data_IF_509999160057
#
_entry.id   IF_509999160057
#
_cell.length_a   1.000
_cell.length_b   1.000
_cell.length_c   1.000
_cell.angle_alpha   90.00
_cell.angle_beta   90.00
_cell.angle_gamma   90.00
#
_symmetry.space_group_name_H-M   'P 1'
#
loop_
_entity.id
_entity.type
_entity.pdbx_description
1 polymer ?
#
# COMPACT_ATOMS: atom_id res chain seq x y z
N UNK A 1 -18.85 15.36 -12.13
CA UNK A 1 -19.34 14.15 -12.08
C UNK A 1 -19.35 13.12 -10.70
N UNK A 2 -20.77 12.62 -10.50
CA UNK A 2 -20.70 11.71 -9.12
C UNK A 2 -20.15 10.21 -9.37
N UNK A 3 -19.06 10.22 -8.25
CA UNK A 3 -17.91 8.94 -8.28
C UNK A 3 -19.35 8.11 -7.19
N UNK A 4 -19.65 6.57 -7.85
CA UNK A 4 -20.15 5.47 -7.23
C UNK A 4 -19.33 4.01 -6.97
N UNK A 5 -19.25 3.93 -5.58
CA UNK A 5 -17.99 2.87 -5.75
C UNK A 5 -18.86 1.12 -4.64
N UNK A 6 -20.12 1.62 -4.36
CA UNK A 6 -20.68 1.15 -3.77
C UNK A 6 -20.56 -0.78 -4.35
N UNK A 7 -20.10 -1.39 -3.49
CA UNK A 7 -19.94 -2.86 -3.61
C UNK A 7 -19.03 -3.18 -4.31
N UNK A 8 -17.79 -2.24 -4.59
CA UNK A 8 -16.65 -2.38 -5.26
C UNK A 8 -15.50 -2.89 -4.44
N UNK A 9 -14.83 -3.88 -4.62
CA UNK A 9 -13.42 -4.09 -3.84
C UNK A 9 -12.50 -3.69 -4.24
N UNK A 10 -11.30 -3.11 -3.59
CA UNK A 10 -10.43 -2.51 -3.75
C UNK A 10 -8.70 -3.67 -3.68
N UNK A 11 -8.38 -3.58 -4.66
CA UNK A 11 -7.28 -4.56 -4.27
C UNK A 11 -5.83 -4.09 -5.05
N UNK A 12 -6.25 -2.95 -5.99
CA UNK A 12 -5.11 -2.22 -6.36
C UNK A 12 -5.45 -0.88 -6.83
N UNK A 13 -4.76 -0.04 -6.59
CA UNK A 13 -5.10 1.29 -7.74
C UNK A 13 -5.08 1.18 -8.78
N UNK A 14 -4.07 0.81 -9.48
CA UNK A 14 -4.50 0.52 -10.89
C UNK A 14 -5.49 -0.11 -11.35
N UNK A 15 -6.45 -0.63 -10.99
CA UNK A 15 -8.16 -0.84 -10.83
C UNK A 15 -9.12 0.08 -11.09
N UNK A 16 -8.64 1.02 -10.36
CA UNK A 16 -9.49 2.17 -9.94
C UNK A 16 -9.43 3.25 -11.04
N UNK A 17 -9.96 3.95 -11.35
CA UNK A 17 -10.06 5.13 -12.15
C UNK A 17 -9.14 5.93 -11.68
N UNK A 18 -9.24 7.51 -12.45
CA UNK A 18 -8.32 8.40 -11.49
C UNK A 18 -9.17 8.92 -11.39
N UNK A 19 -10.39 8.68 -11.54
CA UNK A 19 -11.72 9.79 -10.94
C UNK A 19 -12.05 9.21 -9.90
N UNK A 20 -12.15 7.82 -9.31
CA UNK A 20 -12.13 6.97 -8.39
C UNK A 20 -11.61 7.23 -7.33
N UNK A 21 -10.20 7.30 -7.67
CA UNK A 21 -8.62 7.77 -6.70
C UNK A 21 -8.95 8.83 -6.23
N UNK A 22 -9.61 10.43 -7.01
CA UNK A 22 -9.60 11.97 -6.48
C UNK A 22 -10.73 11.71 -5.77
N UNK A 23 -11.67 10.76 -6.22
CA UNK A 23 -12.56 10.78 -4.85
C UNK A 23 -12.69 10.07 -3.80
N UNK A 24 -11.68 9.34 -3.95
CA UNK A 24 -11.19 9.00 -1.97
C UNK A 24 -10.47 9.49 -1.69
N UNK A 25 -9.76 10.30 -2.15
CA UNK A 25 -8.65 11.35 -1.96
C UNK A 25 -9.35 12.82 -1.45
N UNK A 26 -10.32 13.20 -2.18
CA UNK A 26 -11.15 14.33 -1.47
C UNK A 26 -11.84 13.96 0.12
N UNK A 27 -12.84 12.87 -0.18
CA UNK A 27 -13.24 12.39 0.72
C UNK A 27 -12.52 12.22 1.72
N UNK A 28 -11.27 10.98 1.92
CA UNK A 28 -10.31 11.50 3.10
C UNK A 28 -9.89 12.68 3.76
N UNK A 29 -9.36 13.79 3.00
CA UNK A 29 -9.15 15.03 3.48
C UNK A 29 -10.51 15.50 4.22
N UNK A 30 -11.95 15.35 3.37
CA UNK A 30 -13.10 16.12 4.02
C UNK A 30 -12.97 15.32 5.80
N UNK A 31 -13.01 14.03 5.94
CA UNK A 31 -12.77 12.98 6.77
C UNK A 31 -11.41 13.35 7.89
N UNK A 32 -10.51 13.41 7.53
CA UNK A 32 -9.96 13.85 8.20
C UNK A 32 -10.10 15.50 8.88
N UNK A 33 -10.41 16.41 8.33
CA UNK A 33 -11.05 18.06 8.35
C UNK A 33 -11.83 17.57 9.91
N UNK A 34 -13.08 17.25 9.48
CA UNK A 34 -13.84 16.52 10.30
C UNK A 34 -14.12 15.59 11.19
N UNK A 35 -12.10 15.06 11.60
CA UNK A 35 -12.53 13.92 12.64
C UNK A 35 -13.31 14.53 14.31
N UNK A 36 -13.72 13.23 14.79
CA UNK A 36 -14.20 13.54 16.02
C UNK A 36 -15.87 14.60 15.77
N UNK A 37 -16.12 14.82 14.60
CA UNK A 37 -17.58 15.36 14.39
C UNK A 37 -18.63 14.25 13.64
N UNK A 38 -20.10 14.81 14.24
CA UNK A 38 -20.98 13.68 13.94
C UNK A 38 -21.20 13.58 12.33
N UNK A 39 -20.46 14.30 11.39
CA UNK A 39 -20.92 14.04 9.95
C UNK A 39 -20.80 12.69 9.80
N UNK A 40 -20.10 11.82 9.82
CA UNK A 40 -19.33 10.40 9.37
C UNK A 40 -19.67 8.87 10.60
N UNK A 41 -20.49 9.36 12.01
CA UNK A 41 -19.99 8.38 12.57
C UNK A 41 -21.34 7.20 12.59
N UNK A 42 -22.40 7.19 11.68
CA UNK A 42 -23.50 6.35 11.62
C UNK A 42 -23.17 5.97 9.78
N UNK A 43 -22.30 6.10 9.38
CA UNK A 43 -22.18 5.66 8.07
C UNK A 43 -21.91 3.92 8.00
N UNK A 44 -21.52 3.73 9.33
CA UNK A 44 -21.28 1.50 9.58
C UNK A 44 -21.95 1.46 11.17
N UNK A 45 -23.03 2.79 11.23
CA UNK A 45 -23.91 2.12 12.31
C UNK A 45 -24.38 0.44 12.35
N UNK A 46 -24.00 -0.15 13.81
CA UNK A 46 -24.64 -1.69 13.74
C UNK A 46 -23.64 -2.34 12.88
N UNK A 47 -22.65 -2.24 12.22
CA UNK A 47 -22.52 -3.27 11.09
C UNK A 47 -21.34 -3.62 11.37
N UNK A 48 -20.42 -4.96 11.35
CA UNK A 48 -19.30 -5.59 11.09
C UNK A 48 -18.88 -5.62 10.40
N UNK A 49 -16.99 -4.85 9.95
CA UNK A 49 -16.40 -5.26 9.37
C UNK A 49 -15.02 -6.29 9.66
N UNK A 50 -14.70 -7.24 8.78
CA UNK A 50 -13.56 -8.18 9.12
C UNK A 50 -12.73 -7.69 8.66
N UNK A 51 -11.51 -8.17 9.28
CA UNK A 51 -10.15 -8.28 9.12
C UNK A 51 -9.29 -9.28 9.15
N UNK A 52 -8.94 -9.62 8.43
CA UNK A 52 -8.17 -11.49 7.90
C UNK A 52 -6.85 -11.23 8.13
N UNK A 53 -5.85 -11.88 8.85
CA UNK A 53 -4.41 -11.07 9.02
C UNK A 53 -3.82 -12.42 9.39
N UNK A 54 -3.18 -12.64 7.90
CA UNK A 54 -2.29 -13.80 7.82
C UNK A 54 -0.57 -13.36 8.41
N UNK A 55 -0.48 -11.97 8.32
CA UNK A 55 0.75 -11.43 9.25
C UNK A 55 0.22 -10.04 10.46
N UNK A 56 1.25 -9.92 11.39
CA UNK A 56 0.69 -8.90 11.93
C UNK A 56 0.83 -8.01 11.58
N UNK A 57 0.33 -6.85 12.19
CA UNK A 57 0.62 -5.33 11.91
C UNK A 57 0.02 -4.64 12.68
N UNK A 58 0.71 -3.76 13.32
CA UNK A 58 0.72 -2.87 14.36
C UNK A 58 -0.49 -1.73 13.82
N UNK A 59 -0.05 -0.79 12.46
CA UNK A 59 -0.49 -0.03 11.96
C UNK A 59 -1.80 0.12 11.49
N UNK A 60 -1.65 -1.32 10.19
CA UNK A 60 -3.05 -1.54 9.20
C UNK A 60 -4.03 -2.30 10.40
N UNK A 61 -3.87 -2.79 11.63
CA UNK A 61 -4.81 -3.01 12.66
C UNK A 61 -5.39 -1.66 13.37
N UNK A 62 -4.66 -1.44 13.92
CA UNK A 62 -5.53 -0.19 14.77
C UNK A 62 -5.96 0.77 13.47
N UNK A 63 -5.33 1.13 12.72
CA UNK A 63 -5.65 2.30 11.88
C UNK A 63 -7.58 1.62 10.73
N UNK A 64 -7.51 0.32 10.56
CA UNK A 64 -9.18 0.02 10.58
C UNK A 64 -9.79 -0.18 11.90
N UNK A 65 -9.09 -0.68 13.09
CA UNK A 65 -10.01 -0.77 14.22
C UNK A 65 -10.49 0.52 14.26
N UNK A 66 -9.58 1.91 14.58
CA UNK A 66 -10.37 3.29 14.31
C UNK A 66 -11.05 3.51 13.40
N UNK A 67 -11.14 3.42 12.16
CA UNK A 67 -11.51 3.61 11.07
C UNK A 67 -13.00 3.55 11.16
N UNK A 68 -13.64 1.70 11.51
CA UNK A 68 -14.93 1.31 11.64
C UNK A 68 -15.39 1.83 12.23
N UNK A 69 -14.93 2.02 13.62
CA UNK A 69 -15.12 2.62 14.87
C UNK A 69 -15.82 4.31 14.76
N UNK A 70 -15.11 4.95 14.53
CA UNK A 70 -15.23 6.23 14.02
C UNK A 70 -16.47 6.57 12.42
N UNK A 71 -16.74 5.43 12.46
CA UNK A 71 -17.54 5.43 11.19
C UNK A 71 -19.18 4.75 11.58
N UNK A 72 -19.01 4.58 12.92
CA UNK A 72 -20.28 3.63 13.89
C UNK A 72 -20.64 2.42 13.90
N UNK A 73 -19.43 1.73 13.35
CA UNK A 73 -19.27 -0.13 13.19
C UNK A 73 -18.41 -0.47 14.07
N UNK A 74 -17.99 -1.47 13.98
CA UNK A 74 -17.22 -2.62 14.25
C UNK A 74 -16.28 -3.14 13.56
N UNK A 75 -15.13 -3.47 13.94
CA UNK A 75 -13.93 -4.03 13.41
C UNK A 75 -13.78 -5.45 14.09
N UNK A 76 -13.58 -6.48 13.48
CA UNK A 76 -13.52 -7.63 14.18
C UNK A 76 -12.31 -8.11 13.64
N UNK A 77 -11.10 -9.24 14.45
CA UNK A 77 -9.95 -9.12 13.84
C UNK A 77 -10.49 -10.76 13.92
N UNK A 78 -9.31 -11.49 12.78
CA UNK A 78 -9.32 -12.84 12.49
C UNK A 78 -8.27 -13.09 12.09
N UNK A 79 -7.64 -14.74 12.73
CA UNK A 79 -6.48 -15.21 12.49
C UNK A 79 -6.45 -15.99 11.49
N UNK A 80 -5.65 -16.78 10.38
CA UNK A 80 -5.29 -17.71 9.81
C UNK A 80 -6.38 -19.04 10.53
N UNK A 81 -5.80 -19.34 11.87
CA UNK A 81 -5.33 -20.41 13.01
C UNK A 81 -6.94 -20.75 13.34
N UNK A 82 -7.83 -19.43 13.61
CA UNK A 82 -9.79 -19.23 13.56
C UNK A 82 -10.42 -19.79 12.11
N UNK A 83 -9.98 -20.05 11.15
CA UNK A 83 -10.06 -21.01 10.23
C UNK A 83 -9.23 -22.40 9.78
N UNK A 84 -8.31 -22.72 10.14
CA UNK A 84 -8.00 -23.96 9.78
C UNK A 84 -7.31 -24.31 8.81
N UNK A 85 -6.59 -23.21 8.12
CA UNK A 85 -6.07 -22.88 6.94
C UNK A 85 -5.10 -23.81 6.52
N UNK A 86 -4.97 -24.35 5.78
CA UNK A 86 -3.90 -25.68 5.13
C UNK A 86 -2.96 -24.54 3.86
N UNK A 87 -1.89 -24.88 3.94
CA UNK A 87 -1.39 -24.55 2.67
C UNK A 87 -0.83 -25.97 1.79
N UNK A 88 -1.34 -25.41 0.69
CA UNK A 88 -1.30 -26.36 -0.41
C UNK A 88 0.16 -25.50 -1.37
N UNK A 89 0.39 -26.61 -2.42
CA UNK A 89 0.93 -25.91 -3.74
C UNK A 89 0.49 -25.08 -4.37
N UNK A 90 -0.90 -24.78 -4.36
CA UNK A 90 -1.55 -24.04 -5.01
C UNK A 90 -2.36 -23.11 -4.53
N UNK A 91 -1.84 -22.40 -3.05
CA UNK A 91 -2.34 -21.60 -2.49
C UNK A 91 -2.72 -22.30 -1.04
N UNK A 92 -3.56 -21.50 0.11
CA UNK A 92 -4.36 -21.39 1.17
C UNK A 92 -5.59 -22.35 0.86
N UNK A 93 -5.67 -23.72 1.65
CA UNK A 93 -7.14 -24.23 1.53
C UNK A 93 -7.39 -24.23 3.19
N UNK A 94 -8.58 -24.30 3.29
CA UNK A 94 -9.23 -24.19 4.56
C UNK A 94 -9.29 -25.61 4.79
N UNK A 95 -8.66 -26.30 6.28
CA UNK A 95 -8.63 -27.40 6.92
C UNK A 95 -10.23 -27.84 7.49
N UNK A 96 -10.26 -29.24 7.25
CA UNK A 96 -11.34 -29.78 7.40
C UNK A 96 -12.72 -29.91 6.40
N UNK A 97 -12.35 -29.74 5.11
CA UNK A 97 -12.59 -29.71 4.08
C UNK A 97 -14.19 -28.34 3.53
N UNK A 98 -13.57 -27.81 4.22
CA UNK A 98 -14.48 -26.30 4.00
C UNK A 98 -13.20 -25.44 2.81
N UNK A 99 -14.28 -24.86 1.71
CA UNK A 99 -13.40 -24.26 0.79
C UNK A 99 -13.49 -22.48 1.34
N UNK A 100 -12.17 -22.01 0.41
CA UNK A 100 -12.27 -20.74 0.32
C UNK A 100 -14.10 -20.07 0.23
N UNK A 101 -14.53 -20.71 -1.50
CA UNK A 101 -15.72 -20.62 -1.56
C UNK A 101 -17.03 -20.54 -0.35
N UNK A 102 -17.11 -21.68 0.25
CA UNK A 102 -17.62 -21.90 1.49
C UNK A 102 -17.27 -20.62 2.58
N UNK A 103 -16.35 -20.67 3.22
CA UNK A 103 -16.00 -19.62 4.27
C UNK A 103 -16.19 -18.24 4.10
N UNK A 104 -15.61 -17.93 2.58
CA UNK A 104 -16.38 -16.50 2.06
C UNK A 104 -17.83 -15.92 1.84
N UNK A 105 -18.31 -16.88 1.63
CA UNK A 105 -20.51 -16.98 1.09
C UNK A 105 -20.82 -16.69 2.93
N UNK A 106 -20.30 -17.50 3.89
CA UNK A 106 -20.88 -17.50 5.24
C UNK A 106 -20.18 -15.96 5.88
N UNK A 107 -18.62 -15.79 5.54
CA UNK A 107 -18.33 -14.32 6.47
C UNK A 107 -19.27 -13.01 5.98
N UNK A 108 -19.32 -13.38 4.51
CA UNK A 108 -20.67 -12.43 3.52
C UNK A 108 -22.06 -11.95 4.12
N UNK A 109 -22.25 -13.24 5.18
CA UNK A 109 -23.58 -13.10 5.80
C UNK A 109 -23.83 -12.57 6.84
N UNK A 110 -22.35 -12.39 7.62
CA UNK A 110 -21.47 -11.51 9.22
C UNK A 110 -21.06 -10.64 9.01
N UNK A 111 -20.88 -9.78 8.12
CA UNK A 111 -20.23 -8.88 7.78
C UNK A 111 -20.68 -8.17 6.82
N UNK A 112 -20.29 -6.51 6.58
CA UNK A 112 -20.50 -5.75 5.62
C UNK A 112 -19.18 -5.38 4.95
N UNK A 113 -18.15 -6.23 4.91
CA UNK A 113 -17.19 -6.26 4.22
C UNK A 113 -15.96 -6.66 4.72
N UNK A 114 -14.69 -6.71 4.39
CA UNK A 114 -13.64 -7.51 4.55
C UNK A 114 -12.32 -7.27 4.26
N UNK A 115 -11.38 -6.75 5.30
CA UNK A 115 -9.87 -6.55 4.75
C UNK A 115 -9.40 -7.66 5.18
N UNK A 116 -8.59 -7.88 3.89
CA UNK A 116 -7.54 -9.08 3.97
C UNK A 116 -5.91 -8.21 4.11
N UNK A 117 -5.29 -9.14 5.06
CA UNK A 117 -3.55 -8.70 4.31
C UNK A 117 -2.75 -10.09 4.80
N UNK A 118 -1.99 -10.21 3.86
CA UNK A 118 -1.38 -11.44 3.15
C UNK A 118 -0.16 -11.31 2.83
N UNK A 119 1.31 -11.18 3.76
CA UNK A 119 2.46 -10.78 2.80
C UNK A 119 3.08 -12.46 2.42
N UNK A 120 4.32 -12.16 1.85
CA UNK A 120 5.51 -12.88 1.47
C UNK A 120 5.91 -14.30 2.33
N UNK A 121 5.71 -13.93 3.67
CA UNK A 121 6.43 -14.51 5.10
C UNK A 121 4.69 -15.76 5.13
N UNK A 122 3.70 -15.83 4.46
CA UNK A 122 2.33 -16.38 4.50
C UNK A 122 2.14 -17.10 3.08
N UNK A 123 3.01 -16.70 2.23
CA UNK A 123 3.01 -17.68 0.73
C UNK A 123 4.18 -18.26 0.66
N UNK A 124 4.42 -19.29 -0.48
CA UNK A 124 4.96 -20.01 -1.21
C UNK A 124 5.59 -19.41 -2.65
N UNK A 125 4.73 -18.70 -3.12
CA UNK A 125 5.26 -17.91 -4.32
C UNK A 125 5.16 -16.57 -4.35
N UNK A 126 5.38 -15.69 -5.05
CA UNK A 126 4.83 -14.67 -5.54
C UNK A 126 3.32 -14.28 -6.51
N UNK A 127 3.11 -13.72 -5.84
CA UNK A 127 1.58 -13.16 -6.34
C UNK A 127 0.72 -14.36 -5.54
N UNK A 128 0.94 -15.37 -4.75
CA UNK A 128 0.04 -16.35 -4.40
C UNK A 128 -1.15 -15.70 -3.26
N UNK A 129 -0.25 -14.29 -2.59
CA UNK A 129 -1.48 -13.37 -1.77
C UNK A 129 -2.06 -12.51 -2.15
N UNK A 130 -1.74 -12.13 -3.59
CA UNK A 130 -3.16 -11.44 -4.26
C UNK A 130 -3.60 -12.47 -4.97
N UNK A 131 -3.63 -13.43 -5.34
CA UNK A 131 -4.57 -14.41 -6.00
C UNK A 131 -5.63 -15.35 -4.75
N UNK A 132 -4.99 -15.35 -3.57
CA UNK A 132 -5.74 -15.82 -2.21
C UNK A 132 -6.97 -14.82 -1.99
N UNK A 133 -6.35 -13.05 -2.00
CA UNK A 133 -7.27 -12.44 -1.89
C UNK A 133 -8.56 -12.25 -2.81
N UNK A 134 -7.92 -12.20 -4.30
CA UNK A 134 -9.18 -12.08 -5.28
C UNK A 134 -9.71 -13.62 -5.09
N UNK A 135 -9.99 -14.49 -4.85
CA UNK A 135 -10.63 -15.79 -4.54
C UNK A 135 -11.89 -15.34 -3.31
N UNK A 136 -11.25 -14.66 -2.56
CA UNK A 136 -12.13 -14.21 -1.02
C UNK A 136 -13.18 -12.97 -2.08
N UNK A 137 -12.73 -12.11 -2.89
CA UNK A 137 -13.19 -11.18 -3.36
C UNK A 137 -14.41 -11.81 -4.28
N UNK A 138 -14.05 -12.63 -5.18
CA UNK A 138 -14.78 -13.67 -6.61
C UNK A 138 -16.13 -14.15 -5.20
N UNK A 139 -16.16 -14.54 -4.09
CA UNK A 139 -17.45 -15.68 -3.76
C UNK A 139 -17.98 -14.66 -2.48
N UNK A 140 -17.25 -13.33 -1.97
CA UNK A 140 -17.98 -12.59 -1.24
C UNK A 140 -19.30 -11.37 -2.32
N UNK A 141 -20.16 -11.26 -1.58
CA UNK A 141 -21.02 -10.23 -1.82
C UNK A 141 -21.13 -9.13 -1.38
N UNK A 142 -20.06 -8.99 -0.34
CA UNK A 142 -19.64 -7.19 0.27
C UNK A 142 -18.33 -7.21 0.00
N UNK A 143 -17.42 -5.79 0.06
CA UNK A 143 -16.59 -5.37 -0.41
C UNK A 143 -15.02 -5.82 0.16
N UNK A 144 -14.08 -6.28 -0.71
CA UNK A 144 -12.88 -7.18 -0.21
C UNK A 144 -12.16 -5.52 -0.50
N UNK A 145 -11.45 -5.44 0.78
CA UNK A 145 -10.32 -4.94 0.96
C UNK A 145 -8.95 -4.91 0.93
N UNK A 146 -8.24 -4.56 0.35
CA UNK A 146 -7.14 -5.35 0.85
C UNK A 146 -5.75 -4.67 1.47
N UNK A 147 -5.52 -4.80 2.46
CA UNK A 147 -4.98 -4.27 3.30
C UNK A 147 -3.21 -4.26 3.83
N UNK A 148 -3.14 -4.81 2.48
CA UNK A 148 -1.58 -5.42 1.83
C UNK A 148 -1.16 -6.65 1.60
N UNK A 149 -1.12 -7.33 0.23
CA UNK A 149 -1.02 -8.61 -0.25
C UNK A 149 0.43 -8.30 -0.24
N UNK A 150 0.96 -9.46 -0.97
CA UNK A 150 2.44 -9.63 -1.25
C UNK A 150 2.66 -8.89 -2.59
N UNK A 151 1.65 -8.57 -3.25
CA UNK A 151 1.79 -7.66 -4.83
C UNK A 151 1.56 -6.09 -4.22
N UNK A 152 0.92 -5.69 -3.94
CA UNK A 152 -0.25 -4.31 -3.75
C UNK A 152 -0.65 -3.67 -2.35
N UNK A 153 -0.47 -2.85 -2.23
CA UNK A 153 -1.46 -1.91 -0.62
C UNK A 153 -1.75 -0.74 -1.12
N UNK A 154 -2.91 -0.88 -1.65
CA UNK A 154 -3.85 0.14 -2.15
C UNK A 154 -4.15 1.49 -1.35
N UNK A 155 -4.01 0.88 0.57
CA UNK A 155 -4.48 1.66 1.27
C UNK A 155 -3.10 3.07 1.65
N UNK A 156 -2.30 1.89 1.07
CA UNK A 156 -0.52 2.65 1.43
C UNK A 156 0.02 3.72 0.64
N UNK A 157 -0.56 3.12 -1.23
CA UNK A 157 -0.36 4.36 -1.64
C UNK A 157 -1.44 4.99 -2.07
N UNK A 158 -3.00 5.70 -1.38
CA UNK A 158 -3.67 6.71 -1.40
C UNK A 158 -3.15 7.62 -0.21
N UNK A 159 -2.62 6.74 0.59
CA UNK A 159 -2.14 7.94 1.74
C UNK A 159 -0.80 8.44 1.90
N UNK A 160 0.34 7.79 1.07
CA UNK A 160 1.17 8.58 0.39
C UNK A 160 0.89 10.01 -0.76
N UNK A 161 0.14 9.35 -1.44
CA UNK A 161 -0.57 10.38 -2.28
C UNK A 161 -1.34 11.68 -1.60
N UNK A 162 -1.85 11.76 -0.55
CA UNK A 162 -2.60 12.45 0.12
C UNK A 162 -1.58 13.37 1.03
N UNK A 163 -0.31 12.57 1.55
CA UNK A 163 0.51 13.29 2.53
C UNK A 163 1.29 14.10 1.76
N UNK A 164 1.55 13.54 0.34
CA UNK A 164 2.36 14.19 -0.65
C UNK A 164 1.48 15.72 -0.95
N UNK A 165 0.18 15.51 -1.32
CA UNK A 165 -0.79 16.55 -1.66
C UNK A 165 -0.99 17.83 -0.33
N UNK A 166 -0.88 16.89 0.79
CA UNK A 166 -1.30 18.14 1.78
C UNK A 166 0.05 19.01 2.18
N UNK A 167 1.17 18.48 1.75
CA UNK A 167 2.60 19.07 1.47
C UNK A 167 2.71 20.10 0.22
N UNK A 168 2.75 19.43 -0.97
CA UNK A 168 3.20 20.01 -2.07
C UNK A 168 1.64 20.40 -3.20
N UNK A 169 0.95 20.07 -3.07
CA UNK A 169 -0.77 20.71 -4.14
C UNK A 169 -0.57 19.65 -4.90
N UNK A 170 -1.00 20.15 -6.21
CA UNK A 170 -1.26 18.99 -6.90
C UNK A 170 0.22 18.43 -7.66
N UNK A 171 -0.01 17.04 -7.80
CA UNK A 171 1.21 16.16 -8.15
C UNK A 171 2.01 16.31 -9.37
N UNK A 172 0.55 16.87 -10.47
CA UNK A 172 0.96 16.67 -11.78
C UNK A 172 2.84 17.35 -12.06
N UNK A 173 3.28 16.42 -12.91
CA UNK A 173 4.04 17.00 -13.21
C UNK A 173 5.47 17.26 -12.28
N UNK A 174 5.72 16.64 -11.47
CA UNK A 174 6.72 16.60 -10.01
C UNK A 174 7.05 15.05 -10.44
N UNK A 175 8.70 15.02 -9.61
CA UNK A 175 9.05 13.86 -9.66
C UNK A 175 9.30 12.92 -8.17
N UNK A 176 8.93 12.05 -8.14
CA UNK A 176 9.17 10.68 -7.09
C UNK A 176 10.39 10.34 -7.45
N UNK A 177 11.53 10.00 -6.13
CA UNK A 177 12.59 8.98 -6.39
C UNK A 177 12.17 7.59 -5.80
N UNK A 178 11.85 6.57 -6.34
CA UNK A 178 11.81 5.40 -5.82
C UNK A 178 13.10 4.36 -5.46
N UNK A 179 13.51 4.66 -4.28
CA UNK A 179 14.93 3.61 -4.22
C UNK A 179 15.05 2.79 -3.57
N UNK A 180 16.12 1.87 -3.97
CA UNK A 180 16.21 0.64 -2.98
C UNK A 180 16.99 1.01 -1.83
N UNK A 181 16.93 0.49 -0.88
CA UNK A 181 18.01 0.80 0.40
C UNK A 181 18.05 -1.09 0.82
N UNK A 182 19.29 -1.15 1.45
CA UNK A 182 19.99 -2.08 2.20
C UNK A 182 19.09 -2.09 3.46
N UNK A 183 19.19 -3.52 4.24
CA UNK A 183 18.50 -3.79 5.16
C UNK A 183 18.34 -4.58 6.13
N UNK A 184 17.77 -5.23 7.38
CA UNK A 184 18.15 -6.74 8.03
C UNK A 184 16.67 -7.29 7.62
N UNK A 185 16.00 -6.71 6.85
CA UNK A 185 15.00 -7.45 6.77
C UNK A 185 14.70 -7.57 4.92
N UNK A 186 14.25 -8.90 5.15
CA UNK A 186 13.36 -8.85 3.34
C UNK A 186 12.08 -8.56 3.40
N UNK A 187 12.01 -7.75 2.50
CA UNK A 187 10.30 -6.70 2.94
C UNK A 187 9.63 -7.07 1.06
N UNK A 188 8.54 -7.36 1.19
CA UNK A 188 7.71 -7.35 -0.10
C UNK A 188 7.71 -6.01 -0.75
N UNK A 189 7.15 -6.29 -2.33
CA UNK A 189 7.33 -5.25 -3.33
C UNK A 189 6.07 -4.53 -3.01
N UNK A 190 4.98 -4.91 -2.50
CA UNK A 190 3.55 -4.56 -2.33
C UNK A 190 3.69 -2.80 -1.82
N UNK A 191 4.34 -1.72 -1.51
CA UNK A 191 4.12 -0.79 -1.16
C UNK A 191 5.20 -0.18 -2.00
N UNK A 192 5.92 -0.34 -2.40
CA UNK A 192 6.76 -0.48 -3.69
C UNK A 192 5.89 -0.18 -4.90
N UNK A 193 5.69 -1.59 -5.59
CA UNK A 193 4.52 -1.36 -6.78
C UNK A 193 3.42 -0.69 -6.20
N UNK A 194 2.90 -0.35 -5.36
CA UNK A 194 1.42 0.45 -5.21
C UNK A 194 1.99 1.98 -5.37
N UNK A 195 2.81 2.64 -4.53
CA UNK A 195 3.28 4.15 -4.74
C UNK A 195 3.82 4.13 -6.43
N UNK A 196 4.73 3.32 -7.08
CA UNK A 196 4.51 3.58 -8.95
C UNK A 196 3.52 3.56 -9.35
N UNK A 197 2.69 2.85 -9.24
CA UNK A 197 1.52 2.95 -10.15
C UNK A 197 0.65 3.55 -9.96
N UNK A 198 0.09 4.54 -8.53
CA UNK A 198 -0.74 5.43 -8.31
C UNK A 198 0.05 6.78 -8.65
N UNK A 199 1.20 6.99 -8.31
CA UNK A 199 2.03 8.34 -8.82
C UNK A 199 2.13 8.07 -10.19
N UNK A 200 2.40 7.91 -10.96
CA UNK A 200 2.90 7.20 -12.44
C UNK A 200 1.29 7.58 -12.85
N UNK A 201 0.12 7.12 -12.03
CA UNK A 201 -1.38 7.15 -12.87
C UNK A 201 -1.70 8.76 -12.94
N UNK A 202 -0.96 9.46 -11.73
CA UNK A 202 -1.79 11.13 -10.93
C UNK A 202 -0.44 11.78 -12.08
N UNK A 203 0.50 11.38 -12.99
CA UNK A 203 0.86 12.25 -14.02
C UNK A 203 2.28 12.60 -13.28
N UNK A 204 2.70 11.92 -12.88
CA UNK A 204 4.19 12.42 -11.81
C UNK A 204 4.95 11.91 -12.57
N UNK A 205 6.55 12.14 -12.63
CA UNK A 205 7.55 11.81 -12.85
C UNK A 205 8.32 10.88 -12.49
N UNK A 206 8.38 9.84 -12.93
CA UNK A 206 8.82 8.60 -11.94
C UNK A 206 10.10 7.91 -12.25
N UNK A 207 11.54 8.28 -11.39
CA UNK A 207 12.88 7.62 -11.18
C UNK A 207 12.52 6.60 -10.17
N UNK A 208 13.42 5.11 -10.70
CA UNK A 208 13.38 4.33 -10.28
C UNK A 208 14.97 3.74 -10.04
N UNK A 209 15.70 3.57 -8.67
CA UNK A 209 16.79 3.23 -8.74
C UNK A 209 17.05 2.10 -7.65
N UNK A 210 17.38 0.96 -7.96
CA UNK A 210 18.11 -0.18 -7.27
C UNK A 210 19.36 -0.95 -8.05
N UNK A 211 19.80 -1.87 -7.04
CA UNK A 211 20.65 -2.47 -7.59
C UNK A 211 20.86 -3.52 -8.61
N UNK A 212 21.61 -4.22 -8.92
CA UNK A 212 21.56 -5.16 -9.89
C UNK A 212 21.07 -6.27 -9.70
N UNK A 213 20.46 -7.00 -9.51
CA UNK A 213 19.61 -7.96 -8.99
C UNK A 213 18.48 -7.81 -8.38
N UNK A 214 17.72 -6.21 -8.10
CA UNK A 214 16.82 -6.28 -7.66
C UNK A 214 15.75 -5.45 -8.31
N UNK A 215 15.67 -6.12 -9.46
CA UNK A 215 14.55 -5.75 -10.46
C UNK A 215 12.90 -5.83 -9.85
N UNK A 216 12.36 -5.30 -10.00
CA UNK A 216 11.14 -5.37 -9.82
C UNK A 216 10.40 -6.20 -11.39
N UNK A 217 9.47 -7.10 -10.69
CA UNK A 217 8.83 -7.61 -11.77
C UNK A 217 8.17 -6.74 -13.32
N UNK A 218 8.74 -7.42 -14.45
CA UNK A 218 8.39 -7.34 -15.58
C UNK A 218 7.11 -6.05 -15.65
N UNK A 219 5.74 -7.12 -15.10
CA UNK A 219 4.40 -6.94 -15.52
C UNK A 219 4.23 -5.22 -14.96
N UNK A 220 4.61 -5.27 -13.87
CA UNK A 220 4.78 -3.65 -12.81
C UNK A 220 5.43 -2.41 -13.93
N UNK A 221 6.30 -3.29 -14.32
CA UNK A 221 7.00 -1.97 -14.70
C UNK A 221 6.54 -1.43 -15.75
N UNK A 222 5.90 -2.85 -16.86
CA UNK A 222 5.47 -1.84 -17.99
C UNK A 222 3.68 -1.32 -18.00
N UNK A 223 3.60 -1.62 -16.43
CA UNK A 223 2.23 -0.60 -16.27
C UNK A 223 2.60 0.48 -15.75
N UNK A 224 3.69 1.28 -15.12
CA UNK A 224 4.14 2.30 -14.53
C UNK A 224 4.75 2.71 -16.18
N UNK A 225 5.37 2.26 -17.04
CA UNK A 225 5.53 2.72 -17.98
C UNK A 225 4.79 3.23 -18.90
N UNK A 226 3.25 2.23 -19.05
CA UNK A 226 2.22 2.66 -19.88
C UNK A 226 1.18 4.10 -19.31
N UNK A 227 1.44 3.97 -17.80
CA UNK A 227 0.89 4.86 -16.95
C UNK A 227 1.75 6.74 -17.48
N UNK A 228 2.90 6.21 -17.70
CA UNK A 228 3.68 7.81 -17.77
C UNK A 228 3.76 7.94 -19.40
N UNK A 229 3.59 7.16 -20.11
CA UNK A 229 3.49 7.19 -21.66
C UNK A 229 1.88 7.73 -21.40
N UNK A 230 0.60 7.36 -21.15
CA UNK A 230 -0.73 8.09 -20.93
C UNK A 230 -0.54 9.38 -20.70
N UNK A 231 0.47 9.62 -20.06
CA UNK A 231 0.41 10.90 -18.84
C UNK A 231 1.07 11.77 -19.68
N UNK A 232 1.99 11.52 -20.70
CA UNK A 232 3.33 12.26 -21.17
C UNK A 232 4.49 13.02 -20.15
N UNK A 233 4.62 11.90 -19.15
CA UNK A 233 5.73 11.95 -18.16
C UNK A 233 6.61 10.67 -18.26
N UNK A 234 7.86 11.73 -16.98
CA UNK A 234 8.79 10.73 -17.76
C UNK A 234 8.96 9.48 -16.85
N UNK A 235 9.55 8.34 -17.15
CA UNK A 235 9.56 7.05 -16.27
C UNK A 235 11.51 6.66 -16.30
N UNK A 236 12.41 6.92 -15.74
CA UNK A 236 13.86 6.95 -15.78
C UNK A 236 14.18 5.47 -14.70
N UNK A 237 15.07 4.71 -15.10
CA UNK A 237 15.62 3.33 -14.22
C UNK A 237 16.89 3.36 -13.98
N UNK A 238 17.55 3.19 -13.05
CA UNK A 238 18.93 3.69 -12.40
C UNK A 238 19.16 2.39 -11.12
N UNK A 239 20.80 1.87 -11.97
CA UNK A 239 21.57 0.83 -11.00
C UNK A 239 22.53 1.30 -10.21
N UNK A 240 22.61 2.78 -10.26
CA UNK A 240 23.28 4.06 -9.20
C UNK A 240 22.39 4.53 -8.16
N UNK A 241 23.09 4.04 -6.77
CA UNK A 241 22.50 4.71 -6.11
C UNK A 241 22.47 6.10 -5.69
N UNK A 242 23.41 6.99 -6.22
CA UNK A 242 23.94 8.38 -6.04
C UNK A 242 22.54 9.22 -7.81
N UNK A 243 22.53 8.86 -8.41
CA UNK A 243 22.15 9.12 -9.98
C UNK A 243 20.37 9.10 -9.79
N UNK A 244 20.10 8.70 -8.98
CA UNK A 244 18.25 8.86 -8.93
C UNK A 244 18.40 10.29 -7.89
N UNK A 245 18.97 11.20 -7.29
CA UNK A 245 19.11 12.19 -6.58
C UNK A 245 19.67 13.67 -7.15
N UNK A 246 18.45 13.99 -7.93
CA UNK A 246 18.69 14.91 -8.95
C UNK A 246 17.85 16.38 -8.47
N UNK A 247 18.37 17.59 -8.55
CA UNK A 247 17.19 18.78 -8.25
C UNK A 247 16.00 19.07 -9.46
N UNK A 248 15.25 17.95 -9.55
CA UNK A 248 14.13 18.14 -10.06
C UNK A 248 13.48 17.01 -9.08
N UNK A 249 13.85 16.17 -8.20
CA UNK A 249 12.98 15.50 -7.38
C UNK A 249 12.62 16.18 -5.94
N UNK A 250 11.11 15.61 -5.93
CA UNK A 250 10.43 16.36 -5.12
C UNK A 250 10.06 15.58 -3.78
N UNK A 251 10.21 14.23 -3.84
CA UNK A 251 9.69 13.30 -3.06
C UNK A 251 10.64 12.07 -3.12
N UNK A 252 11.24 11.51 -1.91
CA UNK A 252 12.38 10.01 -1.93
C UNK A 252 11.51 9.63 -0.84
N UNK A 253 11.23 8.43 -1.75
CA UNK A 253 10.20 7.02 -1.04
C UNK A 253 11.86 5.87 -1.13
N UNK A 254 12.91 6.05 -0.30
CA UNK A 254 13.72 4.67 0.35
C UNK A 254 13.36 3.92 0.97
N UNK A 255 12.94 2.05 0.12
CA UNK A 255 12.71 1.61 1.04
C UNK A 255 13.30 0.29 0.56
N UNK A 256 13.64 -0.81 1.44
CA UNK A 256 14.01 -2.25 1.25
C UNK A 256 13.34 -3.02 0.07
N UNK A 257 13.33 -3.83 -0.44
CA UNK A 257 12.43 -5.06 -1.11
C UNK A 257 13.63 -6.25 -1.53
N UNK A 258 13.23 -7.27 -1.45
CA UNK A 258 13.82 -8.85 -1.98
C UNK A 258 14.15 -8.97 -3.20
N UNK A 259 15.03 -9.63 -3.73
CA UNK A 259 15.49 -9.63 -5.07
C UNK A 259 14.59 -10.76 -5.73
N UNK A 260 13.97 -10.84 -7.11
CA UNK A 260 13.48 -11.94 -7.85
C UNK A 260 13.44 -13.19 -7.27
N UNK A 261 14.54 -13.46 -7.02
CA UNK A 261 15.15 -15.44 -6.66
C UNK A 261 14.88 -15.10 -4.81
N UNK A 262 14.18 -14.46 -4.40
CA UNK A 262 13.84 -14.38 -3.05
C UNK A 262 13.44 -15.42 -2.25
N UNK A 263 12.34 -16.49 -3.07
CA UNK A 263 11.27 -17.82 -2.84
C UNK A 263 12.00 -18.72 -3.17
N UNK A 264 13.09 -18.96 -4.04
CA UNK A 264 14.33 -19.85 -4.31
C UNK A 264 15.67 -19.98 -3.26
N UNK A 265 16.36 -18.73 -2.68
CA UNK A 265 17.17 -18.63 -2.00
C UNK A 265 16.93 -18.68 -0.60
N UNK A 266 15.94 -18.49 -0.10
CA UNK A 266 15.11 -18.58 1.09
C UNK A 266 15.45 -16.85 2.01
N UNK A 267 15.12 -16.62 3.05
CA UNK A 267 15.17 -15.19 3.68
C UNK A 267 16.41 -14.81 4.64
N UNK A 268 16.93 -15.71 4.74
CA UNK A 268 18.50 -15.71 5.13
C UNK A 268 19.11 -15.39 4.95
N UNK A 269 19.82 -15.79 3.27
CA UNK A 269 20.37 -15.87 2.48
C UNK A 269 19.99 -14.76 1.69
N UNK A 270 18.45 -13.83 1.46
CA UNK A 270 18.64 -12.47 1.33
C UNK A 270 18.80 -11.27 2.05
N UNK A 271 19.00 -11.89 3.35
CA UNK A 271 18.85 -10.47 4.41
C UNK A 271 20.41 -10.63 4.09
N UNK A 272 21.44 -11.45 3.90
CA UNK A 272 22.65 -11.89 4.19
C UNK A 272 23.37 -11.15 2.81
N UNK A 273 22.95 -11.06 1.65
CA UNK A 273 23.11 -10.65 0.18
C UNK A 273 22.91 -8.60 0.67
N UNK A 274 21.63 -8.71 0.86
CA UNK A 274 20.67 -7.33 1.19
C UNK A 274 21.92 -6.29 2.14
N UNK A 275 22.32 -6.79 3.21
CA UNK A 275 22.97 -6.75 4.28
C UNK A 275 24.18 -5.56 3.69
N UNK A 276 25.06 -6.18 2.60
CA UNK A 276 26.37 -5.98 2.05
C UNK A 276 25.70 -4.73 1.05
N UNK A 277 25.00 -4.19 1.07
CA UNK A 277 24.83 -3.37 -0.27
C UNK A 277 24.57 -1.90 1.06
N UNK A 278 25.53 -1.72 1.64
CA UNK A 278 25.52 0.07 2.36
C UNK A 278 25.70 0.92 1.77
N UNK A 279 26.05 1.11 0.29
CA UNK A 279 26.19 2.15 -0.48
C UNK A 279 24.73 2.86 -0.39
N UNK A 280 23.34 1.79 -0.81
CA UNK A 280 21.83 1.96 -0.46
C UNK A 280 21.64 2.48 0.65
N UNK A 281 21.67 3.83 1.21
CA UNK A 281 20.64 4.37 1.90
C UNK A 281 20.69 5.98 1.64
N UNK A 282 19.43 6.00 2.05
CA UNK A 282 18.88 7.77 1.89
C UNK A 282 19.89 8.35 3.21
N UNK A 283 20.17 9.23 2.65
CA UNK A 283 21.55 10.19 4.32
C UNK A 283 21.30 11.59 3.47
N UNK A 284 21.37 12.72 4.15
CA UNK A 284 21.25 14.11 3.93
C UNK A 284 21.75 15.07 2.94
N UNK A 285 23.46 13.83 2.75
CA UNK A 285 23.76 14.53 1.71
C UNK A 285 23.34 14.23 0.41
N UNK A 286 22.48 13.00 0.36
CA UNK A 286 21.58 12.81 -1.18
C UNK A 286 20.48 13.29 -1.35
N UNK A 287 20.14 14.18 -0.36
CA UNK A 287 18.45 14.53 0.13
C UNK A 287 19.21 16.15 -0.67
N UNK A 288 20.07 16.69 0.00
CA UNK A 288 20.54 17.88 0.13
C UNK A 288 21.27 18.21 -2.30
N UNK A 289 20.65 17.19 -2.81
CA UNK A 289 21.26 17.02 -4.32
C UNK A 289 19.99 17.01 -4.41
N UNK A 290 18.61 17.37 -4.07
CA UNK A 290 17.15 17.36 -4.45
C UNK A 290 16.85 18.68 -4.29
N UNK A 291 15.55 18.87 -4.83
CA UNK A 291 14.88 20.26 -4.46
C UNK A 291 13.89 20.35 -3.52
N UNK A 292 15.05 20.26 -2.12
CA UNK A 292 13.82 20.55 -0.85
C UNK A 292 13.10 19.05 -1.21
N UNK A 293 13.58 17.55 -1.24
CA UNK A 293 12.31 16.88 -1.76
C UNK A 293 11.80 16.38 0.32
N UNK A 294 11.07 16.02 0.22
CA UNK A 294 10.74 15.46 1.86
C UNK A 294 10.68 13.69 1.26
N UNK A 295 10.63 13.03 2.83
CA UNK A 295 11.04 11.64 2.35
C UNK A 295 10.24 11.34 2.74
N UNK A 296 9.17 10.36 2.25
CA UNK A 296 8.47 9.51 2.61
C UNK A 296 8.75 8.01 2.75
N UNK A 297 7.95 7.36 3.54
CA UNK A 297 8.09 6.17 3.97
C UNK A 297 6.73 4.73 4.69
N UNK A 298 6.33 3.58 4.12
CA UNK A 298 5.47 3.30 4.64
C UNK A 298 5.12 2.98 5.86
N UNK A 299 6.24 2.76 6.58
CA UNK A 299 7.22 2.39 8.08
C UNK A 299 6.74 1.00 7.80
N UNK A 300 7.24 0.37 8.60
CA UNK A 300 8.32 0.38 10.07
C UNK A 300 9.67 1.08 8.91
N UNK A 301 10.20 1.95 9.70
CA UNK A 301 11.58 2.69 8.77
C UNK A 301 12.55 1.96 9.55
N UNK A 302 13.82 1.34 9.00
CA UNK A 302 15.40 0.67 9.21
C UNK A 302 15.95 2.07 9.04
N UNK A 303 16.45 2.48 10.84
CA UNK A 303 16.93 3.37 10.72
C UNK A 303 18.54 3.14 10.94
N UNK A 304 19.34 3.81 10.17
CA UNK A 304 20.67 3.45 10.12
C UNK A 304 21.01 2.74 8.68
N UNK A 305 19.92 1.73 7.84
CA UNK A 305 20.01 1.27 6.85
C UNK A 305 19.04 1.87 5.37
N UNK A 306 17.75 1.92 5.84
CA UNK A 306 16.79 2.11 4.49
C UNK A 306 17.29 3.70 4.75
N UNK A 307 17.60 4.49 5.87
CA UNK A 307 17.74 5.83 5.70
C UNK A 307 18.28 6.44 6.80
N UNK A 308 19.02 7.71 7.06
CA UNK A 308 19.78 7.91 8.36
C UNK A 308 18.71 8.48 8.87
N UNK A 309 18.96 8.68 10.36
CA UNK A 309 18.23 9.37 11.63
C UNK A 309 17.78 10.83 11.58
N UNK A 310 18.74 11.20 10.62
CA UNK A 310 18.93 12.95 10.06
C UNK A 310 17.74 13.18 9.13
N UNK A 311 17.55 12.27 8.25
CA UNK A 311 16.40 12.02 7.32
C UNK A 311 15.25 11.97 7.94
N UNK A 312 15.40 10.70 8.50
CA UNK A 312 13.70 10.33 8.49
C UNK A 312 13.29 10.98 9.68
N UNK A 313 14.10 11.51 11.13
CA UNK A 313 13.19 12.90 11.79
C UNK A 313 13.61 14.35 11.27
N UNK A 314 14.34 14.76 9.85
CA UNK A 314 13.97 15.67 10.15
C UNK A 314 13.26 16.61 9.55
N UNK A 315 13.29 18.02 9.26
CA UNK A 315 12.30 18.88 9.23
C UNK A 315 11.39 18.23 7.43
N UNK A 316 11.87 17.68 6.94
CA UNK A 316 11.73 17.61 5.39
C UNK A 316 10.93 16.06 5.09
N UNK A 317 11.11 15.06 6.74
CA UNK A 317 10.05 14.08 6.48
C UNK A 317 9.11 13.72 7.27
N UNK A 318 7.78 13.56 5.88
CA UNK A 318 6.59 13.30 6.70
C UNK A 318 6.05 11.64 6.74
N UNK A 319 6.87 11.02 7.15
CA UNK A 319 6.31 9.65 7.34
C UNK A 319 4.66 9.77 8.72
N UNK A 320 4.87 10.40 9.22
CA UNK A 320 4.20 10.39 10.51
C UNK A 320 2.59 10.65 10.00
N UNK A 321 2.61 11.79 8.99
CA UNK A 321 1.77 12.37 8.37
C UNK A 321 0.79 11.59 7.76
N UNK A 322 2.10 10.53 6.83
CA UNK A 322 1.58 9.45 6.08
C UNK A 322 0.88 8.26 6.72
N UNK A 323 1.19 8.55 7.94
CA UNK A 323 0.79 6.84 8.77
C UNK A 323 -0.61 7.25 9.16
N UNK A 324 -1.05 8.53 9.37
CA UNK A 324 -1.57 9.12 10.46
C UNK A 324 -2.67 8.98 8.66
N UNK A 325 -2.68 9.30 7.44
CA UNK A 325 -3.63 9.24 6.38
C UNK A 325 -3.98 8.10 6.52
N UNK A 326 -3.35 6.80 6.22
CA UNK A 326 -4.01 5.56 6.75
C UNK A 326 -5.18 5.19 7.32
N UNK A 327 -5.22 5.85 8.36
CA UNK A 327 -6.76 5.91 8.80
C UNK A 327 -7.81 6.74 8.11
N UNK A 328 -7.46 7.74 8.03
CA UNK A 328 -8.59 8.60 6.81
C UNK A 328 -8.91 7.87 5.22
N UNK A 329 -7.92 7.68 4.70
CA UNK A 329 -7.93 6.99 3.11
C UNK A 329 -9.11 5.67 3.48
N UNK A 330 -8.60 4.67 4.50
CA UNK A 330 -9.61 3.69 4.96
C UNK A 330 -10.74 3.72 5.34
N UNK A 331 -11.20 5.25 5.82
CA UNK A 331 -12.40 5.72 6.19
C UNK A 331 -13.42 5.93 5.01
N UNK A 332 -12.53 6.60 4.03
CA UNK A 332 -13.38 6.99 2.89
C UNK A 332 -13.42 5.41 1.71
N UNK A 333 -12.64 4.63 2.10
CA UNK A 333 -12.87 3.34 1.60
C UNK A 333 -13.98 2.90 1.61
N UNK A 334 -14.33 2.61 2.73
CA UNK A 334 -15.38 2.34 3.67
C UNK A 334 -16.84 2.82 3.42
N UNK A 335 -16.35 3.87 3.55
CA UNK A 335 -17.77 5.08 3.27
C UNK A 335 -18.00 5.16 1.79
N UNK A 336 -17.52 5.10 0.70
CA UNK A 336 -18.04 4.73 -0.73
C UNK A 336 -18.07 3.40 -0.86
N UNK A 337 -17.13 2.36 -0.33
CA UNK A 337 -17.37 0.76 -0.93
C UNK A 337 -18.55 0.02 0.10
N UNK A 338 -18.40 0.09 1.10
CA UNK A 338 -19.13 -0.74 2.10
C UNK A 338 -21.06 0.56 2.15
N UNK A 339 -20.56 1.69 2.75
CA UNK A 339 -21.95 2.55 3.65
C UNK A 339 -22.73 3.11 1.78
N UNK A 340 -21.51 3.33 0.96
CA UNK A 340 -22.37 3.48 -0.45
C UNK A 340 -22.47 5.25 -0.90
N UNK A 341 -21.50 5.88 -0.04
CA UNK A 341 -21.47 7.41 0.09
C UNK A 341 -20.75 7.18 -1.51
N UNK A 342 -21.35 8.77 -1.58
CA UNK A 342 -20.94 9.12 -3.89
C UNK A 342 -20.71 10.34 -3.12
N UNK A 343 -19.38 10.77 -4.43
CA UNK A 343 -18.28 11.94 -3.82
C UNK A 343 -18.60 12.46 -5.57
N UNK A 344 -19.00 13.86 -5.90
CA UNK A 344 -18.77 14.51 -6.75
C UNK A 344 -17.68 15.51 -6.67
N UNK A 345 -17.08 14.95 -8.03
CA UNK A 345 -15.41 15.71 -8.58
C UNK A 345 -15.93 16.53 -9.56
#
# INVERSE_FOLDING_TARGET
>A
MQIDMKGKDVVCTQELSVDEINALLKLAKEMKAARYGDKYNQLLKDQTFLMFFFNPSLRTRISFEAAATELGGHAQFLEPKTMRLKKTSNGVEVQAGETIEDAAQVLARYACGMGIRILETSVENYGDGNAILREYAKWMDVPVINMADDKYHPCQGLSDVMGMQEHKGDLKGKTILMTWAHGDLARSYCSVHENLLITSRLGMNVKLAFPKGYDLPEEEIAKVKANCEANGTKFEITNDPDAGYTDDVEFVYSRNWFGPDFYEIGKEAEIARASKMTDWICNQERMDRTKDALYIHPMPVDRGKEVTDEVASGPNSIITDIAENRLHTQKAIMAMTIAGMKIDI
#
